data_IF_621547671593
#
_entry.id   IF_621547671593
#
_cell.length_a   1.000
_cell.length_b   1.000
_cell.length_c   1.000
_cell.angle_alpha   90.00
_cell.angle_beta   90.00
_cell.angle_gamma   90.00
#
_symmetry.space_group_name_H-M   'P 1'
#
loop_
_entity.id
_entity.type
_entity.pdbx_description
1 polymer ?
#
# COMPACT_ATOMS: atom_id res chain seq x y z
N UNK A 1 -1.04 -2.42 16.12
CA UNK A 1 -1.58 -3.86 16.34
C UNK A 1 -1.25 -5.03 15.89
N UNK A 2 -0.48 -5.23 16.95
CA UNK A 2 -0.54 -6.57 16.80
C UNK A 2 -1.15 -7.89 17.72
N UNK A 3 -2.24 -8.45 17.87
CA UNK A 3 -2.72 -9.33 18.64
C UNK A 3 -1.80 -10.10 19.29
N UNK A 4 -2.11 -10.38 20.69
CA UNK A 4 -1.10 -11.29 21.45
C UNK A 4 -0.78 -12.67 20.63
N UNK A 5 -2.06 -12.98 20.13
CA UNK A 5 -1.86 -14.51 19.94
C UNK A 5 -0.59 -14.58 18.85
N UNK A 6 0.16 -13.35 18.04
CA UNK A 6 1.22 -13.68 17.26
C UNK A 6 2.50 -13.21 17.67
N UNK A 7 2.51 -12.85 19.29
CA UNK A 7 3.79 -12.83 20.11
C UNK A 7 4.86 -14.15 19.77
N UNK A 8 4.69 -15.23 19.84
CA UNK A 8 5.18 -16.66 19.46
C UNK A 8 5.39 -17.09 18.49
N UNK A 9 4.91 -16.44 17.00
CA UNK A 9 4.82 -16.72 15.32
C UNK A 9 5.62 -16.09 14.70
N UNK A 10 6.41 -16.89 14.01
CA UNK A 10 6.97 -16.56 12.85
C UNK A 10 6.17 -15.48 11.96
N UNK A 11 6.58 -14.17 11.70
CA UNK A 11 5.76 -13.49 11.03
C UNK A 11 6.57 -13.09 9.48
N UNK A 12 5.94 -13.70 8.57
CA UNK A 12 7.08 -13.01 6.99
C UNK A 12 5.55 -12.40 6.62
N UNK A 13 6.33 -11.04 6.32
CA UNK A 13 5.25 -10.22 5.45
C UNK A 13 6.02 -9.87 4.44
N UNK A 14 5.11 -9.16 3.12
CA UNK A 14 6.04 -7.88 2.25
C UNK A 14 4.95 -6.88 2.58
N UNK A 15 5.74 -5.66 3.58
CA UNK A 15 4.75 -4.60 3.66
C UNK A 15 4.74 -4.06 1.88
N UNK A 16 6.08 -3.68 1.24
CA UNK A 16 5.74 -3.71 -0.15
C UNK A 16 4.65 -4.01 -0.62
N UNK A 17 4.36 -5.32 -1.19
CA UNK A 17 2.84 -5.87 -2.00
C UNK A 17 1.55 -5.25 -0.99
N UNK A 18 1.91 -4.88 0.59
CA UNK A 18 0.41 -4.24 0.92
C UNK A 18 0.38 -3.06 0.49
N UNK A 19 2.05 -2.44 0.79
CA UNK A 19 1.86 -0.88 0.46
C UNK A 19 1.20 -0.57 -1.38
N UNK A 20 2.12 -1.64 -2.42
CA UNK A 20 1.38 -1.27 -3.88
C UNK A 20 -0.42 -1.72 -3.45
N UNK A 21 -0.79 -2.45 -2.87
CA UNK A 21 -2.06 -2.67 -3.18
C UNK A 21 -3.37 -1.63 -2.59
N UNK A 22 -2.75 -1.17 -1.58
CA UNK A 22 -3.35 -0.06 -0.65
C UNK A 22 -3.49 1.13 -1.62
N UNK A 23 -2.32 1.31 -2.17
CA UNK A 23 -2.17 2.41 -3.13
C UNK A 23 -2.56 2.77 -4.60
N UNK A 24 -3.11 0.65 -5.01
CA UNK A 24 -3.87 1.22 -6.03
C UNK A 24 -5.57 0.83 -5.44
N UNK A 25 -6.22 0.84 -4.49
CA UNK A 25 -7.32 0.89 -3.67
C UNK A 25 -7.38 2.50 -3.28
N UNK A 26 -6.85 2.95 -3.27
CA UNK A 26 -6.62 4.26 -3.24
C UNK A 26 -7.19 5.52 -4.35
N UNK A 27 -6.87 4.70 -5.09
CA UNK A 27 -7.40 5.78 -6.73
C UNK A 27 -8.78 5.37 -6.72
N UNK A 28 -9.14 4.54 -5.87
CA UNK A 28 -11.05 4.81 -6.26
C UNK A 28 -11.40 4.86 -4.81
N UNK A 29 -10.64 5.45 -4.19
CA UNK A 29 -11.39 5.51 -2.93
C UNK A 29 -11.56 7.27 -2.73
N UNK A 30 -12.42 7.63 -2.20
CA UNK A 30 -13.10 9.42 -2.26
C UNK A 30 -13.38 9.86 -1.05
N UNK A 31 -13.35 11.57 -1.28
CA UNK A 31 -13.62 12.00 0.03
C UNK A 31 -12.78 11.38 1.13
N UNK A 32 -13.29 11.70 2.49
CA UNK A 32 -12.27 11.18 3.57
C UNK A 32 -11.66 10.43 3.21
N UNK A 33 -12.23 9.17 3.01
CA UNK A 33 -11.53 7.86 3.14
C UNK A 33 -10.27 8.01 1.59
N UNK A 34 -10.21 8.79 0.67
CA UNK A 34 -8.72 8.70 0.23
C UNK A 34 -8.30 9.91 0.48
N UNK A 35 -8.00 10.72 1.32
CA UNK A 35 -7.47 11.59 2.54
C UNK A 35 -6.90 10.81 3.15
N UNK A 36 -7.40 9.84 3.99
CA UNK A 36 -6.79 8.97 5.42
C UNK A 36 -5.95 7.92 4.55
N UNK A 37 -6.14 7.49 3.40
CA UNK A 37 -5.06 6.29 2.54
C UNK A 37 -4.11 7.73 1.80
N UNK A 38 -4.13 8.85 1.36
CA UNK A 38 -2.65 9.18 1.40
C UNK A 38 -1.86 9.55 2.40
N UNK A 39 -2.44 9.83 3.16
CA UNK A 39 -1.39 10.07 4.66
C UNK A 39 -1.08 9.04 5.15
N UNK A 40 -1.99 8.18 5.12
CA UNK A 40 -1.77 6.56 6.24
C UNK A 40 -0.75 5.69 5.43
N UNK A 41 -0.58 5.59 4.19
CA UNK A 41 0.29 5.48 2.87
C UNK A 41 1.42 6.46 2.23
N UNK A 42 1.90 7.87 3.42
CA UNK A 42 2.65 8.75 2.86
C UNK A 42 3.10 8.97 1.64
N UNK A 43 1.67 8.76 0.99
CA UNK A 43 1.93 9.17 -1.10
C UNK A 43 1.74 10.21 -1.03
N UNK A 44 3.03 10.85 -1.21
CA UNK A 44 3.47 12.30 -1.76
C UNK A 44 3.16 12.72 -3.02
N UNK A 45 2.82 11.74 -4.29
CA UNK A 45 2.34 12.08 -5.55
C UNK A 45 1.95 11.06 -5.93
N UNK A 46 0.61 11.14 -5.74
CA UNK A 46 -0.44 10.04 -6.46
C UNK A 46 -0.23 9.57 -8.13
N UNK A 47 0.39 10.59 -9.20
CA UNK A 47 0.55 10.28 -10.41
C UNK A 47 2.07 9.57 -10.36
N UNK A 48 2.67 10.08 -9.62
CA UNK A 48 4.22 9.46 -10.02
C UNK A 48 4.13 7.84 -9.63
N UNK A 49 3.81 7.79 -7.94
CA UNK A 49 3.32 6.23 -7.38
C UNK A 49 2.63 5.78 -9.08
N UNK A 50 1.45 5.87 -9.21
CA UNK A 50 0.92 4.76 -10.47
C UNK A 50 1.57 4.92 -11.34
N UNK A 51 2.56 5.47 -12.23
CA UNK A 51 4.15 5.35 -12.97
C UNK A 51 4.88 4.41 -12.88
N UNK A 52 5.21 4.78 -11.03
CA UNK A 52 6.24 3.81 -10.70
C UNK A 52 5.80 2.39 -10.54
N UNK A 53 4.32 1.91 -10.31
CA UNK A 53 3.73 0.80 -10.29
C UNK A 53 3.70 0.15 -11.71
N UNK A 54 2.88 0.24 -12.30
CA UNK A 54 3.01 -0.08 -13.83
C UNK A 54 4.47 -0.46 -14.01
N UNK A 55 5.81 0.65 -14.04
CA UNK A 55 7.02 0.06 -14.34
C UNK A 55 7.15 -1.38 -13.52
N UNK A 56 7.14 -1.28 -12.19
CA UNK A 56 7.32 -2.54 -11.89
C UNK A 56 6.55 -3.91 -11.81
N UNK A 57 5.67 -3.85 -12.35
CA UNK A 57 4.41 -4.53 -12.40
C UNK A 57 4.82 -5.22 -14.14
N UNK A 58 5.88 -4.42 -14.86
CA UNK A 58 6.39 -4.91 -15.80
C UNK A 58 7.70 -5.52 -16.43
N UNK A 59 8.28 -4.88 -15.04
CA UNK A 59 9.65 -5.80 -15.01
C UNK A 59 9.39 -6.74 -14.26
N UNK A 60 8.21 -7.27 -13.68
CA UNK A 60 7.78 -8.98 -13.43
C UNK A 60 7.08 -9.34 -14.44
N UNK A 61 6.76 -8.95 -15.18
CA UNK A 61 6.28 -10.06 -16.48
C UNK A 61 7.01 -10.39 -17.85
#
# INVERSE_FOLDING_TARGET
>A
IVSGELKSQNIIASPFSVHILLSYLSHGARGRTAQEMVTGLSISDTERLHIGYKELMALFN
#
